data_IF_134581932297
#
_entry.id   IF_134581932297
#
_cell.length_a   1.000
_cell.length_b   1.000
_cell.length_c   1.000
_cell.angle_alpha   90.00
_cell.angle_beta   90.00
_cell.angle_gamma   90.00
#
_symmetry.space_group_name_H-M   'P 1'
#
loop_
_entity.id
_entity.type
_entity.pdbx_description
1 polymer ?
#
# COMPACT_ATOMS: atom_id res chain seq x y z
N UNK A 1 -6.51 -1.22 10.77
CA UNK A 1 -5.18 -2.09 10.22
C UNK A 1 -5.13 -0.40 8.95
N UNK A 2 -5.92 -0.36 8.17
CA UNK A 2 -5.41 0.29 6.64
C UNK A 2 -5.33 1.53 7.42
N UNK A 3 -6.70 2.20 8.59
CA UNK A 3 -6.66 3.40 8.67
C UNK A 3 -5.43 3.56 9.10
N UNK A 4 -4.97 2.64 10.12
CA UNK A 4 -3.92 3.22 10.80
C UNK A 4 -2.39 3.36 10.36
N UNK A 5 -2.40 2.03 9.24
CA UNK A 5 -1.25 2.88 7.97
C UNK A 5 -1.41 3.91 7.55
N UNK A 6 -2.60 5.00 6.87
CA UNK A 6 -3.05 5.83 6.49
C UNK A 6 -2.62 6.67 7.33
N UNK A 7 -3.09 7.15 8.66
CA UNK A 7 -2.58 7.66 9.92
C UNK A 7 -0.92 7.63 9.98
N UNK A 8 -0.51 6.80 9.99
CA UNK A 8 1.10 6.89 9.79
C UNK A 8 1.59 7.59 8.81
N UNK A 9 1.43 7.36 8.12
CA UNK A 9 1.65 7.28 6.13
C UNK A 9 1.11 9.17 6.41
N UNK A 10 0.42 9.73 6.93
CA UNK A 10 0.49 11.27 7.29
C UNK A 10 1.12 12.29 8.35
N UNK A 11 1.35 11.20 9.35
CA UNK A 11 1.86 11.49 10.11
C UNK A 11 3.99 11.80 9.42
N UNK A 12 4.42 10.87 9.22
CA UNK A 12 5.39 10.01 8.14
C UNK A 12 5.41 11.74 7.02
N UNK A 13 4.47 12.43 6.85
CA UNK A 13 4.69 13.33 5.86
C UNK A 13 5.90 14.00 5.37
N UNK A 14 6.61 14.07 4.34
CA UNK A 14 8.26 14.86 3.63
C UNK A 14 7.69 16.15 3.41
N UNK A 15 8.94 16.83 3.56
CA UNK A 15 8.78 18.53 2.98
C UNK A 15 8.05 18.99 1.98
N UNK A 16 7.01 19.56 1.38
CA UNK A 16 7.34 19.73 0.44
C UNK A 16 8.00 20.45 -0.91
N UNK A 17 8.81 19.95 -1.63
CA UNK A 17 9.76 20.25 -2.61
C UNK A 17 9.00 21.00 -4.12
N UNK A 18 7.78 20.60 -4.60
CA UNK A 18 7.08 21.22 -5.49
C UNK A 18 6.80 20.13 -6.99
N UNK A 19 7.83 19.09 -6.90
CA UNK A 19 7.80 18.30 -7.77
C UNK A 19 7.65 16.72 -6.79
N UNK A 20 6.58 15.62 -7.51
CA UNK A 20 6.08 14.86 -7.09
C UNK A 20 5.92 13.82 -7.89
N UNK A 21 5.84 12.76 -7.40
CA UNK A 21 5.92 11.84 -8.73
C UNK A 21 4.53 10.77 -7.36
N UNK A 22 3.65 10.09 -8.72
CA UNK A 22 2.69 9.18 -8.29
C UNK A 22 3.07 7.80 -8.63
N UNK A 23 3.46 7.01 -7.81
CA UNK A 23 3.12 5.58 -7.93
C UNK A 23 1.91 4.32 -7.55
N UNK A 24 1.81 3.20 -7.90
CA UNK A 24 1.04 2.23 -7.04
C UNK A 24 1.86 1.33 -6.46
N UNK A 25 2.13 0.74 -5.05
CA UNK A 25 2.78 -0.62 -4.47
C UNK A 25 1.57 -1.69 -3.79
N UNK A 26 2.06 -2.78 -3.99
CA UNK A 26 1.48 -4.06 -3.36
C UNK A 26 1.64 -3.97 -1.97
N UNK A 27 0.24 -3.92 -1.64
CA UNK A 27 0.35 -4.16 0.21
C UNK A 27 -0.13 -5.76 0.35
N UNK A 28 0.96 -6.76 0.22
CA UNK A 28 0.12 -7.96 0.72
C UNK A 28 -0.05 -8.34 2.38
N UNK A 29 -1.25 -8.82 2.33
CA UNK A 29 -1.82 -8.67 3.75
C UNK A 29 -1.62 -9.95 4.88
N UNK A 30 -1.42 -10.85 3.71
CA UNK A 30 -0.70 -12.44 4.02
C UNK A 30 0.18 -13.00 3.26
N UNK A 31 0.82 -14.22 3.47
CA UNK A 31 1.33 -15.30 2.88
C UNK A 31 0.18 -15.93 2.32
N UNK A 32 0.77 -16.12 0.65
CA UNK A 32 0.27 -16.77 -0.40
C UNK A 32 -0.53 -17.70 0.01
N UNK A 33 0.17 -18.71 0.91
CA UNK A 33 -0.49 -19.99 1.09
C UNK A 33 -1.42 -19.81 2.42
N UNK A 34 -1.74 -18.61 2.99
CA UNK A 34 -2.66 -18.24 3.86
C UNK A 34 -3.77 -17.67 3.13
N UNK A 35 -3.89 -17.59 1.85
CA UNK A 35 -4.78 -16.36 0.98
C UNK A 35 -6.29 -16.85 1.54
N UNK A 36 -6.85 -18.38 1.25
CA UNK A 36 -8.16 -19.18 1.56
C UNK A 36 -8.25 -19.15 3.32
N UNK A 37 -7.99 -18.72 4.36
CA UNK A 37 -8.26 -18.80 5.83
C UNK A 37 -8.62 -17.02 5.86
N UNK A 38 -8.11 -16.09 5.20
CA UNK A 38 -7.92 -14.87 5.92
C UNK A 38 -9.09 -14.44 5.64
N UNK A 39 -9.92 -14.18 6.67
CA UNK A 39 -11.49 -14.15 7.24
C UNK A 39 -11.52 -12.23 7.68
N UNK A 40 -10.60 -11.56 8.23
CA UNK A 40 -10.63 -10.48 8.44
C UNK A 40 -10.37 -9.18 7.53
N UNK A 41 -10.13 -9.77 6.01
CA UNK A 41 -9.89 -8.49 4.91
C UNK A 41 -10.73 -8.86 3.58
N UNK A 42 -11.68 -10.23 3.81
CA UNK A 42 -12.30 -10.90 3.00
C UNK A 42 -13.38 -9.91 2.00
N UNK A 43 -13.69 -9.16 2.41
CA UNK A 43 -14.59 -8.60 2.09
C UNK A 43 -14.28 -6.79 1.12
N UNK A 44 -12.86 -7.15 1.26
CA UNK A 44 -11.88 -5.54 0.83
C UNK A 44 -10.95 -6.00 0.19
N UNK A 45 -10.30 -7.15 0.87
CA UNK A 45 -9.12 -7.21 -0.47
C UNK A 45 -8.82 -8.11 -1.76
N UNK A 46 -8.71 -7.63 -2.02
CA UNK A 46 -8.44 -8.75 -3.53
C UNK A 46 -7.04 -9.46 -4.17
N UNK A 47 -7.05 -10.59 -4.84
CA UNK A 47 -6.15 -11.15 -5.65
C UNK A 47 -5.74 -10.50 -6.55
N UNK A 48 -4.09 -9.90 -6.67
CA UNK A 48 -3.67 -9.26 -7.12
C UNK A 48 -2.34 -9.95 -8.31
N UNK A 49 -1.98 -10.16 -8.88
CA UNK A 49 -1.24 -10.46 -9.80
C UNK A 49 0.05 -9.27 -9.84
N UNK A 50 1.09 -10.03 -9.47
CA UNK A 50 2.71 -9.50 -9.44
C UNK A 50 3.31 -9.88 -10.30
N UNK A 51 4.31 -9.49 -10.43
CA UNK A 51 5.82 -10.25 -11.44
C UNK A 51 6.50 -11.59 -10.51
N UNK A 52 6.12 -11.63 -8.85
CA UNK A 52 6.37 -12.51 -8.11
C UNK A 52 5.45 -13.23 -8.04
N UNK A 53 4.09 -13.21 -8.79
CA UNK A 53 3.14 -14.20 -8.47
C UNK A 53 1.73 -13.52 -8.07
N UNK A 54 0.75 -14.22 -7.78
CA UNK A 54 -0.57 -14.28 -7.31
C UNK A 54 -0.54 -13.68 -5.56
N UNK A 55 -0.79 -13.04 -4.99
CA UNK A 55 -1.12 -11.88 -3.97
C UNK A 55 -2.50 -11.68 -3.61
N UNK A 56 -2.84 -12.27 -1.92
CA UNK A 56 -3.49 -11.17 -1.14
C UNK A 56 -3.26 -9.99 -0.76
N UNK A 57 -4.38 -8.97 -1.61
CA UNK A 57 -3.53 -7.58 -0.87
C UNK A 57 -4.83 -6.29 -1.24
N UNK A 58 -4.10 -5.20 -1.03
CA UNK A 58 -4.21 -4.15 -1.63
C UNK A 58 -3.67 -2.94 -2.47
N UNK A 59 -3.56 -2.48 -3.55
CA UNK A 59 -3.09 -1.59 -4.16
C UNK A 59 -2.99 -0.31 -3.39
N UNK A 60 -1.64 -0.03 -3.23
CA UNK A 60 -1.82 1.31 -2.87
C UNK A 60 -0.94 2.80 -3.61
N UNK A 61 -1.59 3.50 -3.65
CA UNK A 61 -1.37 4.94 -4.39
C UNK A 61 -0.54 5.46 -3.16
N UNK A 62 0.62 6.01 -4.12
CA UNK A 62 1.58 7.08 -2.60
C UNK A 62 1.54 8.36 -4.37
N UNK A 63 1.95 9.40 -3.19
CA UNK A 63 2.65 10.76 -3.91
C UNK A 63 4.26 10.91 -3.11
N UNK A 64 5.09 10.56 -4.04
CA UNK A 64 6.05 10.58 -3.13
C UNK A 64 7.20 11.88 -4.17
N UNK A 65 7.55 12.66 -3.30
CA UNK A 65 8.64 14.03 -3.43
C UNK A 65 10.03 13.60 -4.12
N UNK A 66 10.75 14.44 -5.04
CA UNK A 66 11.76 14.01 -5.62
C UNK A 66 12.83 13.78 -4.69
N UNK A 67 12.79 13.68 -3.72
CA UNK A 67 13.84 13.08 -2.19
C UNK A 67 13.23 12.05 -1.73
N UNK A 68 12.45 10.92 -2.83
CA UNK A 68 11.89 10.02 -2.37
C UNK A 68 10.86 9.84 -0.46
N UNK A 69 10.49 11.20 -0.10
CA UNK A 69 9.49 11.31 1.22
C UNK A 69 8.10 11.14 0.45
N UNK A 70 7.31 10.37 1.81
CA UNK A 70 5.82 10.38 1.35
C UNK A 70 5.32 11.63 1.58
N UNK A 71 4.62 12.43 0.52
CA UNK A 71 3.47 13.08 0.56
C UNK A 71 1.93 12.56 0.53
N UNK A 72 1.77 11.85 0.23
CA UNK A 72 0.59 11.58 0.38
C UNK A 72 0.54 9.99 0.27
N UNK A 73 -0.97 9.15 0.93
CA UNK A 73 -1.47 8.13 0.39
C UNK A 73 -3.26 7.67 0.21
#
# INVERSE_FOLDING_TARGET
MLLQLAVLMHYLKGDETGIYYIDSTKLAICHNKRTSSNRVFNRISKIGKSSYGLLLGFKLHIITNNKGKIMSV
#
